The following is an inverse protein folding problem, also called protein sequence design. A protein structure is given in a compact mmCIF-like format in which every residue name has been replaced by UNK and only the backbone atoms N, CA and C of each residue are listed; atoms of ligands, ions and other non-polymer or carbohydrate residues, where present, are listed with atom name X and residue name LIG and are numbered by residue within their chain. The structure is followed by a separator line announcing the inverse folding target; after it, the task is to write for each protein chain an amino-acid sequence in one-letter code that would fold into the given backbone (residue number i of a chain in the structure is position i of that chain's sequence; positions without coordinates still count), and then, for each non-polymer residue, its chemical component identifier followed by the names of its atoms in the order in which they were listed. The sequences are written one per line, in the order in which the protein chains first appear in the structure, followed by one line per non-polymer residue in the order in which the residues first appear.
data_IF_068480020509
#
_entry.id   IF_068480020509
#
_cell.length_a   1.000
_cell.length_b   1.000
_cell.length_c   1.000
_cell.angle_alpha   90.00
_cell.angle_beta   90.00
_cell.angle_gamma   90.00
#
_symmetry.space_group_name_H-M   'P 1'
#
loop_
_entity.id
_entity.type
_entity.pdbx_description
1 polymer ?
#
# COMPACT_ATOMS: atom_id res chain seq x y z
N UNK A 1 -16.90 30.22 -5.55
CA UNK A 1 -18.14 29.33 -4.88
C UNK A 1 -18.89 27.77 -5.73
N UNK A 2 -18.04 27.42 -6.55
CA UNK A 2 -18.33 26.42 -7.35
C UNK A 2 -17.60 24.98 -6.27
N UNK A 3 -16.68 25.04 -5.18
CA UNK A 3 -16.09 24.28 -4.07
C UNK A 3 -17.70 23.66 -3.47
N UNK A 4 -18.02 24.79 -2.81
CA UNK A 4 -19.35 24.48 -1.99
C UNK A 4 -20.58 23.06 -2.55
N UNK A 5 -20.75 23.45 -4.05
CA UNK A 5 -21.36 23.08 -4.63
C UNK A 5 -21.29 21.39 -5.08
N UNK A 6 -19.71 21.44 -5.57
CA UNK A 6 -19.20 19.81 -5.45
C UNK A 6 -18.87 19.12 -4.26
N UNK A 7 -18.48 19.36 -3.39
CA UNK A 7 -18.38 18.56 -2.23
C UNK A 7 -19.99 18.37 -1.83
N UNK A 8 -21.03 19.03 -1.93
CA UNK A 8 -22.07 18.52 -1.34
C UNK A 8 -23.29 18.21 -2.44
N UNK A 9 -22.58 17.88 -3.23
CA UNK A 9 -22.90 16.61 -4.65
C UNK A 9 -22.50 15.03 -4.07
N UNK A 10 -21.22 15.10 -4.07
CA UNK A 10 -20.59 13.83 -3.44
C UNK A 10 -20.63 13.05 -2.19
N UNK A 11 -21.15 14.34 -1.24
CA UNK A 11 -21.89 13.91 0.17
C UNK A 11 -23.13 13.53 0.40
N UNK A 12 -24.09 13.92 -0.74
CA UNK A 12 -25.25 13.81 -0.66
C UNK A 12 -25.87 12.39 -1.67
N UNK A 13 -24.48 11.97 -2.68
CA UNK A 13 -24.91 11.10 -3.62
C UNK A 13 -24.26 9.74 -2.71
N UNK A 14 -23.28 9.86 -2.21
CA UNK A 14 -22.89 8.82 -0.75
C UNK A 14 -23.49 8.29 0.40
N UNK A 15 -24.49 9.56 0.65
CA UNK A 15 -25.48 9.55 1.36
C UNK A 15 -26.85 8.57 1.11
N UNK A 16 -27.16 9.13 0.16
CA UNK A 16 -28.54 8.12 -0.87
C UNK A 16 -27.75 6.73 -1.25
N UNK A 17 -26.54 6.44 -1.41
CA UNK A 17 -26.02 4.80 -2.22
C UNK A 17 -25.90 4.19 -0.79
N UNK A 18 -25.44 5.12 0.26
CA UNK A 18 -25.47 4.28 2.11
C UNK A 18 -27.08 3.92 2.09
N UNK A 19 -27.71 4.84 1.68
CA UNK A 19 -29.22 4.37 2.29
C UNK A 19 -29.83 3.08 1.43
N UNK A 20 -29.35 3.30 0.50
CA UNK A 20 -30.23 2.33 -0.66
C UNK A 20 -29.65 1.04 -0.80
N UNK A 21 -28.61 0.51 0.17
CA UNK A 21 -27.30 -0.76 -0.36
C UNK A 21 -26.64 0.15 1.09
N UNK A 22 -26.73 -0.52 2.40
CA UNK A 22 -25.56 0.24 3.57
C UNK A 22 -24.55 -0.53 3.28
N UNK A 23 -24.79 -1.58 3.68
CA UNK A 23 -23.43 -3.24 3.49
C UNK A 23 -22.32 -2.55 2.31
N UNK A 24 -23.00 -3.25 1.12
CA UNK A 24 -22.46 -2.68 -0.29
C UNK A 24 -21.46 -1.06 -0.35
N UNK A 25 -22.07 -0.18 -0.30
CA UNK A 25 -21.33 0.83 -0.02
C UNK A 25 -20.32 0.75 0.99
N UNK A 26 -20.85 0.24 2.33
CA UNK A 26 -19.34 0.26 3.35
C UNK A 26 -18.66 -0.34 2.56
N UNK A 27 -18.44 -1.46 2.32
CA UNK A 27 -17.70 -2.27 1.72
C UNK A 27 -16.69 -1.97 0.79
N UNK A 28 -17.31 -1.57 -0.13
CA UNK A 28 -16.55 -0.99 -1.67
C UNK A 28 -15.76 -0.06 -0.74
N UNK A 29 -16.54 1.13 -0.25
CA UNK A 29 -15.75 2.35 0.49
C UNK A 29 -14.57 1.67 1.44
N UNK A 30 -14.69 0.77 1.76
CA UNK A 30 -13.73 0.02 2.68
C UNK A 30 -12.54 -0.23 1.71
N UNK A 31 -12.71 -1.45 0.94
CA UNK A 31 -12.35 -1.76 -0.29
C UNK A 31 -11.44 -0.70 -0.86
N UNK A 32 -11.96 0.55 -1.13
CA UNK A 32 -11.15 1.59 -1.87
C UNK A 32 -10.13 2.62 -0.58
N UNK A 33 -10.23 2.60 0.37
CA UNK A 33 -9.86 3.06 1.66
C UNK A 33 -8.71 2.22 1.91
N UNK A 34 -8.23 0.61 1.76
CA UNK A 34 -7.84 0.22 2.34
C UNK A 34 -6.61 0.25 1.03
N UNK A 35 -6.72 -0.19 0.13
CA UNK A 35 -6.23 -0.18 -1.17
C UNK A 35 -5.59 1.40 -1.79
N UNK A 36 -5.89 2.20 -1.37
CA UNK A 36 -5.21 3.80 -1.20
C UNK A 36 -4.45 3.96 -0.17
N UNK A 37 -4.58 3.63 0.80
CA UNK A 37 -4.20 3.65 2.18
C UNK A 37 -2.68 3.07 1.99
N UNK A 38 -2.87 1.99 1.53
CA UNK A 38 -1.51 1.11 1.01
C UNK A 38 -0.70 1.41 -0.17
N UNK A 39 -1.29 1.74 -1.10
CA UNK A 39 -0.58 2.57 -2.50
C UNK A 39 0.37 3.67 -1.71
N UNK A 40 -0.44 4.52 -1.17
CA UNK A 40 -0.08 5.81 -0.96
C UNK A 40 1.40 5.38 0.46
N UNK A 41 1.35 4.24 0.60
CA UNK A 41 2.68 3.37 1.72
C UNK A 41 3.37 3.02 0.92
N UNK A 42 3.32 2.94 -0.13
CA UNK A 42 4.49 2.07 -1.13
C UNK A 42 4.92 2.88 -1.72
N UNK A 43 4.43 4.03 -1.92
CA UNK A 43 4.92 5.35 -2.77
C UNK A 43 5.90 5.98 -1.74
N UNK A 44 5.26 5.86 -0.47
CA UNK A 44 6.14 6.89 0.35
C UNK A 44 7.75 5.51 1.13
N UNK A 45 7.08 4.67 1.05
CA UNK A 45 8.66 3.75 1.53
C UNK A 45 9.33 3.82 -0.08
N UNK A 46 8.69 3.71 -1.16
CA UNK A 46 10.10 3.65 -2.73
C UNK A 46 10.95 4.86 -2.51
N UNK A 47 10.61 6.18 -1.82
CA UNK A 47 10.41 7.58 -2.00
C UNK A 47 12.03 7.27 -0.79
N UNK A 48 11.67 7.19 0.04
CA UNK A 48 12.88 6.95 1.25
C UNK A 48 13.89 6.21 0.71
N UNK A 49 13.58 4.70 0.45
CA UNK A 49 14.72 3.86 -0.33
C UNK A 49 16.44 4.36 -1.64
N UNK A 50 15.16 5.97 -2.11
CA UNK A 50 15.99 6.55 -3.13
C UNK A 50 16.42 7.53 -2.88
N UNK A 51 16.20 8.31 -1.43
CA UNK A 51 17.13 9.47 -0.41
C UNK A 51 18.33 8.46 -0.37
N UNK A 52 19.38 8.91 -1.50
CA UNK A 52 20.81 8.67 -0.45
C UNK A 52 20.60 8.14 0.56
N UNK A 53 21.16 7.25 1.46
CA UNK A 53 21.22 7.73 2.97
C UNK A 53 22.72 8.83 2.69
N UNK A 54 22.20 9.96 3.21
CA UNK A 54 23.06 10.75 3.64
C UNK A 54 23.10 10.47 5.07
N UNK A 55 24.49 9.82 4.84
CA UNK A 55 25.31 9.76 6.17
C UNK A 55 25.54 10.21 6.52
N UNK A 56 25.17 10.76 8.18
CA UNK A 56 25.03 11.43 9.12
C UNK A 56 26.99 11.15 8.53
N UNK A 57 27.35 12.10 7.86
CA UNK A 57 28.91 12.08 7.96
C UNK A 57 28.98 12.55 9.34
N UNK A 58 29.47 11.96 10.29
CA UNK A 58 29.65 12.65 11.35
C UNK A 58 31.59 13.40 10.99
N UNK A 59 31.20 14.56 10.63
CA UNK A 59 32.95 14.97 10.39
C UNK A 59 34.12 14.78 11.61
N UNK A 60 34.64 13.87 11.88
CA UNK A 60 35.88 13.77 12.32
C UNK A 60 36.49 14.41 10.85
N UNK A 61 37.02 15.24 11.06
CA UNK A 61 38.40 15.81 10.28
C UNK A 61 39.10 14.77 10.00
N UNK A 62 40.11 14.44 9.00
CA UNK A 62 41.44 14.91 8.87
C UNK A 62 41.46 14.43 7.19
N UNK A 63 41.72 15.60 6.61
CA UNK A 63 42.26 15.21 5.32
C UNK A 63 42.89 13.97 4.67
N UNK A 64 42.52 13.53 3.10
CA UNK A 64 43.24 13.42 2.52
C UNK A 64 43.02 14.10 1.02
N UNK A 65 43.83 14.97 0.19
CA UNK A 65 43.74 15.01 -0.77
C UNK A 65 44.44 14.02 -1.39
N UNK A 66 43.53 13.67 -2.92
CA UNK A 66 44.21 13.41 -4.06
C UNK A 66 43.18 13.23 -5.81
N UNK A 67 44.22 13.92 -6.47
CA UNK A 67 43.76 13.50 -8.29
C UNK A 67 42.28 13.13 -8.73
N UNK A 68 42.12 14.36 -9.33
CA UNK A 68 40.99 13.78 -10.85
C UNK A 68 41.75 13.04 -12.12
N UNK A 69 41.56 12.23 -12.70
CA UNK A 69 42.03 11.71 -13.95
C UNK A 69 40.83 11.33 -14.60
N UNK A 70 40.60 11.88 -15.59
CA UNK A 70 39.93 12.47 -16.39
C UNK A 70 40.33 11.30 -17.53
N UNK A 71 38.96 10.82 -18.05
CA UNK A 71 39.50 9.75 -19.39
C UNK A 71 38.65 9.87 -20.46
N UNK A 72 39.17 10.00 -21.90
CA UNK A 72 38.73 10.59 -23.10
C UNK A 72 37.84 9.83 -23.73
N UNK A 73 36.51 10.16 -24.50
CA UNK A 73 35.70 9.60 -25.30
C UNK A 73 35.95 9.34 -26.51
N UNK A 74 36.33 7.91 -27.21
CA UNK A 74 36.61 8.00 -28.72
C UNK A 74 35.24 7.88 -29.54
N UNK A 75 35.21 8.66 -30.25
CA UNK A 75 33.95 8.56 -31.35
C UNK A 75 34.37 8.21 -32.37
N UNK A 76 33.79 6.98 -32.61
CA UNK A 76 33.67 6.13 -34.26
C UNK A 76 32.41 6.87 -34.90
N UNK A 77 33.17 6.84 -36.09
CA UNK A 77 32.21 7.49 -37.57
C UNK A 77 31.62 6.26 -38.00
N UNK A 78 30.66 6.12 -38.10
CA UNK A 78 29.84 5.21 -39.16
C UNK A 78 29.49 5.90 -40.26
N UNK A 79 30.13 4.98 -41.69
CA UNK A 79 30.32 5.62 -42.83
C UNK A 79 28.42 5.15 -43.54
N UNK A 80 28.55 6.27 -44.66
CA UNK A 80 27.27 6.01 -45.47
C UNK A 80 27.35 4.65 -46.56
N UNK A 81 26.17 3.92 -46.43
CA UNK A 81 25.95 3.16 -47.60
C UNK A 81 24.81 3.82 -48.48
N UNK A 82 25.18 3.31 -49.59
CA UNK A 82 24.33 4.05 -50.46
C UNK A 82 22.97 3.35 -51.69
N UNK A 83 22.11 4.23 -52.02
CA UNK A 83 20.86 4.48 -51.82
C UNK A 83 20.33 4.27 -53.42
N UNK A 84 20.22 3.29 -54.37
CA UNK A 84 19.90 3.27 -55.74
C UNK A 84 18.61 3.52 -55.65
N UNK A 85 18.72 4.42 -57.14
CA UNK A 85 17.71 4.89 -57.41
C UNK A 85 15.97 4.26 -57.63
N UNK A 86 15.08 4.59 -57.28
CA UNK A 86 13.67 3.72 -58.02
C UNK A 86 12.82 5.29 -57.96
N UNK A 87 12.34 5.31 -59.38
CA UNK A 87 12.28 6.09 -60.09
C UNK A 87 10.48 6.57 -59.26
N UNK A 88 10.14 6.87 -58.75
CA UNK A 88 8.62 7.97 -58.73
C UNK A 88 8.56 8.56 -57.42
N UNK A 89 8.95 10.13 -57.25
CA UNK A 89 9.35 10.90 -56.44
C UNK A 89 8.58 11.46 -55.65
N UNK A 90 7.06 11.32 -56.21
CA UNK A 90 6.06 11.87 -55.23
C UNK A 90 5.34 11.07 -54.62
N UNK A 91 4.98 9.70 -55.00
CA UNK A 91 4.58 8.64 -54.06
C UNK A 91 5.74 8.01 -53.03
N UNK A 92 6.81 7.84 -53.59
CA UNK A 92 7.88 7.51 -51.68
C UNK A 92 7.76 8.36 -50.86
N UNK A 93 7.46 10.18 -51.60
CA UNK A 93 7.23 11.07 -50.41
C UNK A 93 5.83 11.03 -49.22
N UNK A 94 4.71 10.51 -50.21
CA UNK A 94 3.65 10.18 -49.24
C UNK A 94 3.82 9.02 -48.45
N UNK A 95 4.45 7.95 -48.45
CA UNK A 95 5.20 6.75 -48.17
C UNK A 95 6.09 6.95 -46.81
N UNK A 96 6.83 7.89 -47.19
CA UNK A 96 8.26 8.37 -46.53
C UNK A 96 7.76 9.26 -45.35
N UNK A 97 7.07 9.84 -45.60
CA UNK A 97 5.85 10.72 -44.45
C UNK A 97 5.00 10.36 -43.06
N UNK A 98 4.58 9.24 -44.11
CA UNK A 98 3.54 8.54 -43.24
C UNK A 98 4.10 7.82 -42.06
N UNK A 99 5.47 7.19 -43.19
CA UNK A 99 6.50 5.77 -41.86
C UNK A 99 7.33 6.07 -40.91
N UNK A 100 7.35 7.95 -41.37
CA UNK A 100 8.48 8.93 -40.09
C UNK A 100 7.14 9.01 -39.24
N UNK A 101 6.03 9.74 -39.25
CA UNK A 101 5.25 10.45 -38.49
C UNK A 101 4.73 8.82 -37.49
N UNK A 102 4.64 7.75 -38.69
CA UNK A 102 4.06 6.92 -37.69
C UNK A 102 5.18 5.97 -36.28
N UNK A 103 6.70 6.39 -37.10
CA UNK A 103 7.87 6.00 -36.01
C UNK A 103 7.53 6.55 -34.75
N UNK A 104 7.90 8.09 -34.84
CA UNK A 104 7.81 9.51 -34.00
C UNK A 104 6.37 8.89 -32.79
N UNK A 105 5.34 8.43 -33.03
CA UNK A 105 4.43 7.77 -32.56
C UNK A 105 4.61 6.86 -31.87
N UNK A 106 5.08 5.61 -32.56
CA UNK A 106 5.41 5.02 -31.72
C UNK A 106 6.74 4.98 -30.39
N UNK A 107 7.46 6.01 -31.09
CA UNK A 107 8.74 6.34 -29.68
C UNK A 107 8.00 7.17 -28.94
N UNK A 108 7.11 8.02 -28.95
CA UNK A 108 6.64 8.12 -27.97
C UNK A 108 5.68 7.65 -27.28
N UNK A 109 5.16 6.82 -27.79
CA UNK A 109 4.41 5.66 -26.95
C UNK A 109 5.13 4.97 -26.22
N UNK A 110 5.95 4.79 -26.60
CA UNK A 110 6.80 3.45 -25.65
C UNK A 110 8.10 4.22 -24.97
N UNK A 111 7.77 5.69 -24.69
CA UNK A 111 8.56 6.63 -23.89
C UNK A 111 7.76 6.64 -22.49
N UNK A 112 6.29 6.69 -23.21
CA UNK A 112 4.89 7.05 -22.25
C UNK A 112 4.46 5.69 -21.38
N UNK A 113 4.99 4.90 -22.13
CA UNK A 113 4.68 3.40 -21.00
C UNK A 113 5.84 3.09 -20.41
N UNK A 114 6.95 3.35 -20.70
CA UNK A 114 8.05 3.48 -19.86
C UNK A 114 8.53 4.20 -18.85
N UNK A 115 7.47 5.72 -19.06
CA UNK A 115 7.22 5.99 -17.99
C UNK A 115 6.50 5.94 -16.58
N UNK A 116 5.25 5.51 -17.46
CA UNK A 116 4.08 4.37 -16.46
C UNK A 116 4.45 3.58 -15.94
N UNK A 117 5.68 2.74 -16.79
CA UNK A 117 6.09 1.50 -15.89
C UNK A 117 6.57 2.08 -14.55
N UNK A 118 7.93 2.66 -14.79
CA UNK A 118 8.26 3.37 -13.93
C UNK A 118 7.67 3.78 -13.14
N UNK A 119 7.14 4.36 -12.90
CA UNK A 119 5.97 5.06 -11.97
C UNK A 119 5.30 3.69 -11.18
N UNK A 120 5.12 3.07 -11.83
CA UNK A 120 4.01 1.50 -11.42
C UNK A 120 4.72 0.32 -10.67
N UNK A 121 6.04 0.93 -11.12
CA UNK A 121 7.13 -0.26 -10.70
C UNK A 121 7.24 -0.58 -8.95
N UNK A 122 7.17 0.97 -8.46
CA UNK A 122 6.59 0.87 -6.97
C UNK A 122 5.78 0.06 -6.41
N UNK A 123 4.58 -0.05 -7.42
CA UNK A 123 3.08 -0.73 -6.75
C UNK A 123 2.92 -2.05 -6.44
N UNK A 124 3.52 -2.80 -5.39
CA UNK A 124 2.80 -4.43 -5.07
C UNK A 124 1.88 -4.82 -5.12
N UNK A 125 0.97 -5.14 -6.33
CA UNK A 125 -0.58 -5.30 -6.01
C UNK A 125 -1.13 -6.43 -5.84
N UNK A 126 -0.08 -7.44 -5.12
CA UNK A 126 -0.61 -8.54 -4.06
C UNK A 126 -0.62 -7.47 -2.72
N UNK A 127 0.01 -7.08 -2.38
CA UNK A 127 0.23 -6.66 -0.73
C UNK A 127 -0.92 -5.32 -1.11
N UNK A 128 -1.48 -4.95 -1.90
CA UNK A 128 -2.47 -4.24 -1.93
C UNK A 128 -3.37 -5.00 -1.51
N UNK A 129 -3.98 -6.01 -2.71
CA UNK A 129 -4.41 -7.25 -3.40
C UNK A 129 -5.10 -7.58 -1.11
N UNK A 130 -3.75 -8.22 -0.45
CA UNK A 130 -4.35 -8.39 0.74
C UNK A 130 -4.55 -7.60 1.94
N UNK A 131 -4.46 -5.96 1.90
CA UNK A 131 -5.40 -4.93 2.33
C UNK A 131 -6.51 -5.16 1.67
N UNK A 132 -6.93 -5.06 0.74
CA UNK A 132 -8.44 -5.00 0.39
C UNK A 132 -9.15 -5.93 0.79
N UNK A 133 -8.92 -7.14 0.66
CA UNK A 133 -9.23 -7.94 1.01
C UNK A 133 -9.64 -8.42 2.68
N UNK A 134 -8.78 -7.55 3.53
CA UNK A 134 -9.25 -7.77 4.99
C UNK A 134 -10.39 -7.03 4.87
N UNK A 135 -10.88 -6.06 4.39
CA UNK A 135 -12.21 -5.23 4.13
C UNK A 135 -13.39 -6.02 4.40
N UNK A 136 -12.79 -7.33 3.36
CA UNK A 136 -14.16 -8.34 3.80
C UNK A 136 -14.69 -8.50 5.06
N UNK A 137 -13.42 -8.61 5.97
CA UNK A 137 -13.93 -9.37 7.05
C UNK A 137 -13.97 -8.04 7.90
N UNK A 138 -13.33 -7.44 8.16
CA UNK A 138 -13.43 -6.39 8.82
C UNK A 138 -14.64 -5.49 8.75
N UNK A 139 -15.02 -4.94 7.45
CA UNK A 139 -16.50 -3.95 7.31
C UNK A 139 -17.34 -4.12 7.76
N UNK A 140 -18.11 -5.75 7.72
CA UNK A 140 -19.26 -6.54 8.03
C UNK A 140 -19.24 -6.72 9.77
N UNK A 141 -17.75 -7.07 10.34
CA UNK A 141 -17.60 -6.89 11.70
C UNK A 141 -18.02 -5.57 12.51
N UNK A 142 -17.37 -4.76 12.07
CA UNK A 142 -17.78 -3.31 12.54
C UNK A 142 -19.18 -2.99 12.42
N UNK A 143 -19.69 -3.04 11.57
CA UNK A 143 -21.04 -2.57 10.94
C UNK A 143 -21.51 -3.12 11.89
N UNK A 144 -21.85 -4.54 12.65
CA UNK A 144 -22.70 -5.37 13.56
C UNK A 144 -22.28 -4.46 14.96
N UNK A 145 -20.86 -4.40 15.12
CA UNK A 145 -20.94 -4.00 16.46
C UNK A 145 -21.15 -2.72 16.86
N UNK A 146 -21.21 -1.75 15.70
CA UNK A 146 -21.32 -0.28 15.96
C UNK A 146 -23.65 -0.48 16.16
N UNK A 147 -23.60 -1.23 15.20
CA UNK A 147 -25.39 -2.05 15.34
C UNK A 147 -25.93 -2.18 16.80
N UNK A 148 -25.10 -2.83 17.70
CA UNK A 148 -25.23 -3.66 18.79
C UNK A 148 -24.81 -2.53 20.12
N UNK A 149 -23.87 -1.64 19.94
CA UNK A 149 -23.44 -0.07 20.40
C UNK A 149 -24.93 0.85 20.39
N UNK A 150 -25.17 0.98 19.43
CA UNK A 150 -26.68 1.70 19.14
C UNK A 150 -27.90 1.21 19.59
N UNK A 151 -28.04 0.11 19.51
CA UNK A 151 -29.27 -1.00 20.30
C UNK A 151 -28.98 -0.95 22.19
N UNK A 152 -27.61 -1.05 22.67
CA UNK A 152 -27.46 -1.18 23.84
C UNK A 152 -27.39 -0.43 24.94
N UNK A 153 -26.95 0.70 24.14
CA UNK A 153 -26.17 1.69 24.91
C UNK A 153 -26.89 3.50 24.53
N UNK A 154 -27.25 3.99 25.89
CA UNK A 154 -27.40 4.97 25.68
C UNK A 154 -26.72 6.45 25.05
N UNK A 155 -27.71 6.95 23.98
CA UNK A 155 -26.63 7.83 22.99
C UNK A 155 -25.82 9.09 23.72
N UNK A 156 -26.57 9.95 24.49
CA UNK A 156 -26.71 11.02 25.14
C UNK A 156 -25.84 11.13 26.44
N UNK A 157 -25.71 10.08 27.43
CA UNK A 157 -25.47 10.26 28.27
C UNK A 157 -23.91 10.07 28.46
N UNK A 158 -22.63 10.95 29.48
CA UNK A 158 -21.26 10.63 29.58
C UNK A 158 -20.43 9.33 29.98
N UNK A 159 -22.14 8.85 30.57
CA UNK A 159 -21.15 7.25 30.99
C UNK A 159 -21.57 6.25 29.39
N UNK A 160 -22.42 6.77 28.60
CA UNK A 160 -22.88 5.77 27.83
C UNK A 160 -21.85 6.19 26.63
N UNK A 161 -21.62 7.41 26.60
CA UNK A 161 -20.12 7.66 25.82
C UNK A 161 -18.83 6.86 26.30
N UNK A 162 -18.64 6.79 27.50
CA UNK A 162 -17.39 6.52 28.03
C UNK A 162 -17.16 4.54 27.52
N UNK A 163 -19.05 4.07 27.76
CA UNK A 163 -18.84 2.84 27.71
C UNK A 163 -18.79 2.66 26.23
N UNK A 164 -19.28 3.12 25.10
CA UNK A 164 -18.68 3.05 23.80
C UNK A 164 -17.54 3.52 23.64
N UNK A 165 -16.60 4.25 24.04
CA UNK A 165 -15.43 4.39 23.43
C UNK A 165 -14.56 3.06 24.31
N UNK A 166 -14.61 2.49 25.66
CA UNK A 166 -13.98 1.44 26.37
C UNK A 166 -14.73 0.38 25.58
N UNK A 167 -15.76 -0.11 24.80
CA UNK A 167 -15.99 -0.95 24.21
C UNK A 167 -15.47 -1.40 23.04
N UNK A 168 -15.25 0.00 22.22
CA UNK A 168 -14.55 0.60 20.96
C UNK A 168 -13.44 -0.14 20.62
N UNK A 169 -12.27 0.11 22.11
CA UNK A 169 -10.89 0.05 22.14
C UNK A 169 -10.96 -1.29 22.68
N UNK A 170 -11.94 -2.03 23.47
CA UNK A 170 -11.66 -3.66 23.73
C UNK A 170 -11.91 -4.33 22.57
N UNK A 171 -12.55 -3.82 21.41
CA UNK A 171 -12.46 -4.89 20.17
C UNK A 171 -11.84 -4.36 19.15
N UNK A 172 -10.83 -3.39 19.63
CA UNK A 172 -10.07 -3.04 18.14
C UNK A 172 -8.71 -4.21 18.45
N UNK A 173 -8.55 -4.87 20.25
CA UNK A 173 -7.45 -5.38 20.47
C UNK A 173 -7.79 -6.75 19.54
N UNK A 174 -8.57 -7.57 19.82
CA UNK A 174 -8.47 -8.62 19.36
C UNK A 174 -8.70 -8.74 17.34
N UNK A 175 -9.25 -7.50 17.21
CA UNK A 175 -9.17 -7.22 15.61
C UNK A 175 -7.64 -7.27 15.34
N UNK A 176 -6.86 -6.35 15.69
CA UNK A 176 -5.77 -6.07 15.13
C UNK A 176 -4.82 -7.29 15.47
N UNK A 177 -5.28 -7.84 16.49
CA UNK A 177 -4.24 -9.22 16.33
C UNK A 177 -4.64 -9.81 15.61
N UNK A 178 -5.92 -9.99 14.99
CA UNK A 178 -6.53 -10.47 13.74
C UNK A 178 -5.52 -10.41 12.25
N UNK A 179 -5.89 -8.83 12.31
CA UNK A 179 -5.17 -8.22 10.81
C UNK A 179 -3.78 -9.35 11.20
N UNK A 180 -3.07 -8.90 12.21
CA UNK A 180 -1.61 -9.23 12.07
C UNK A 180 -1.46 -10.57 11.43
N UNK A 181 -2.18 -11.48 11.99
CA UNK A 181 -2.34 -12.63 12.06
C UNK A 181 -2.85 -13.23 10.98
N UNK A 182 -3.49 -12.38 9.89
CA UNK A 182 -4.13 -12.62 8.70
C UNK A 182 -2.71 -12.25 8.07
N UNK A 183 -2.54 -10.77 7.86
CA UNK A 183 -1.48 -10.54 6.68
C UNK A 183 -0.08 -11.72 6.96
N UNK A 184 0.11 -11.83 7.92
CA UNK A 184 1.60 -12.51 8.44
C UNK A 184 1.40 -13.99 7.61
N UNK A 185 -0.27 -14.89 7.43
CA UNK A 185 -0.48 -16.41 6.70
C UNK A 185 -0.63 -16.06 5.50
N UNK A 186 -1.36 -14.79 4.68
CA UNK A 186 -1.20 -14.60 3.80
C UNK A 186 0.39 -14.26 2.45
N UNK A 187 1.14 -13.64 3.71
CA UNK A 187 2.61 -13.46 3.14
C UNK A 187 2.93 -14.72 3.21
N UNK A 188 2.92 -15.65 4.46
CA UNK A 188 3.99 -16.90 4.32
C UNK A 188 3.06 -17.70 3.00
N UNK A 189 1.88 -18.20 3.23
CA UNK A 189 0.96 -18.39 2.03
C UNK A 189 1.46 -18.22 0.23
N UNK A 190 1.69 -16.94 0.31
CA UNK A 190 2.29 -16.39 -1.10
C UNK A 190 3.58 -16.94 -1.33
N UNK A 191 4.77 -16.80 -0.20
CA UNK A 191 6.42 -17.37 -0.43
C UNK A 191 6.26 -18.69 -0.22
N UNK A 192 5.43 -20.09 -0.02
CA UNK A 192 5.59 -21.28 -0.28
C UNK A 192 4.60 -21.57 -1.70
N UNK A 193 3.76 -20.59 -1.55
CA UNK A 193 3.57 -20.95 -3.73
C UNK A 193 4.22 -20.14 -4.50
N UNK A 194 5.10 -19.48 -4.24
CA UNK A 194 6.66 -18.95 -4.96
C UNK A 194 7.42 -20.32 -5.35
N UNK A 195 7.41 -20.49 -4.02
CA UNK A 195 8.25 -22.05 -4.06
C UNK A 195 7.69 -23.08 -4.72
N UNK A 196 6.61 -23.26 -4.51
CA UNK A 196 6.30 -24.15 -5.15
C UNK A 196 6.35 -24.12 -6.91
N UNK A 197 5.96 -23.03 -7.39
CA UNK A 197 5.73 -22.77 -8.30
C UNK A 197 7.33 -22.65 -9.32
N UNK A 198 8.89 -22.59 -8.19
CA UNK A 198 10.16 -22.52 -8.74
C UNK A 198 10.50 -23.81 -8.60
N UNK A 199 10.13 -24.79 -8.30
CA UNK A 199 10.19 -26.09 -8.06
C UNK A 199 9.59 -26.84 -9.37
N UNK A 200 8.29 -26.38 -9.86
CA UNK A 200 7.72 -27.00 -10.97
C UNK A 200 8.42 -26.60 -12.56
N UNK A 201 9.12 -25.16 -11.93
CA UNK A 201 9.50 -24.75 -13.59
C UNK A 201 11.38 -25.44 -13.75
N UNK A 202 11.98 -25.92 -12.39
CA UNK A 202 13.28 -27.08 -12.46
C UNK A 202 12.23 -28.13 -12.75
N UNK A 203 11.76 -28.37 -13.39
CA UNK A 203 11.19 -30.13 -12.99
C UNK A 203 11.88 -30.93 -12.04
N UNK A 204 11.73 -30.06 -11.23
CA UNK A 204 12.15 -30.83 -9.50
C UNK A 204 11.03 -30.73 -8.96
N UNK A 205 10.24 -32.81 -9.31
CA UNK A 205 9.30 -33.45 -8.60
C UNK A 205 8.96 -33.60 -7.42
N UNK A 206 9.84 -32.37 -6.72
CA UNK A 206 9.77 -32.61 -5.27
C UNK A 206 8.75 -31.77 -4.67
N UNK A 207 8.05 -32.40 -3.44
CA UNK A 207 7.35 -32.09 -2.96
C UNK A 207 7.69 -30.79 -1.93
N UNK A 208 6.60 -30.00 -1.55
CA UNK A 208 7.55 -28.44 -0.94
C UNK A 208 6.29 -28.53 0.19
N UNK A 209 6.85 -29.14 1.10
CA UNK A 209 5.85 -29.16 2.67
C UNK A 209 5.59 -27.55 3.34
N UNK A 210 3.81 -27.53 3.39
CA UNK A 210 3.49 -26.41 4.10
C UNK A 210 3.89 -26.49 5.70
N UNK A 211 4.78 -25.25 6.17
CA UNK A 211 5.31 -25.50 7.08
C UNK A 211 4.93 -24.75 8.15
N UNK A 212 3.81 -25.14 8.94
CA UNK A 212 2.92 -25.09 9.74
C UNK A 212 3.73 -24.04 10.97
N UNK A 213 4.64 -24.42 11.45
CA UNK A 213 5.88 -24.20 12.89
C UNK A 213 6.08 -22.53 12.14
N UNK A 214 6.78 -22.67 11.42
CA UNK A 214 7.35 -21.33 10.76
C UNK A 214 6.29 -20.42 10.75
N UNK A 215 4.97 -20.50 9.82
CA UNK A 215 3.81 -19.28 10.15
C UNK A 215 3.58 -19.14 11.29
N UNK A 216 3.45 -20.11 12.56
CA UNK A 216 3.00 -20.07 13.81
C UNK A 216 4.09 -19.34 14.46
N UNK A 217 5.37 -19.56 14.58
CA UNK A 217 6.46 -19.25 14.97
C UNK A 217 6.24 -17.41 14.86
N UNK A 218 6.59 -17.14 13.07
CA UNK A 218 6.19 -15.32 12.82
C UNK A 218 5.07 -15.12 12.81
N UNK A 219 3.89 -15.96 12.89
CA UNK A 219 2.57 -15.12 13.93
C UNK A 219 2.99 -14.46 15.53
N UNK A 220 3.85 -15.52 15.95
CA UNK A 220 3.49 -15.35 17.52
C UNK A 220 4.58 -14.18 18.25
N UNK A 221 6.22 -14.22 16.95
CA UNK A 221 6.94 -13.21 17.30
C UNK A 221 6.39 -11.80 16.75
N UNK A 222 5.61 -11.79 15.56
CA UNK A 222 4.67 -10.47 15.39
C UNK A 222 3.94 -10.54 16.43
N UNK A 223 3.50 -10.59 17.00
CA UNK A 223 2.16 -10.60 17.72
C UNK A 223 2.58 -10.18 19.11
N UNK A 224 3.90 -10.63 19.64
CA UNK A 224 4.59 -9.98 20.74
C UNK A 224 5.74 -8.94 20.38
N UNK A 225 5.68 -8.43 19.70
CA UNK A 225 6.55 -7.30 19.56
C UNK A 225 6.14 -6.40 19.03
N UNK A 226 5.27 -6.68 18.20
CA UNK A 226 4.26 -5.36 17.17
C UNK A 226 2.74 -5.19 17.83
N UNK A 227 2.28 -6.34 18.72
CA UNK A 227 0.75 -5.65 18.96
C UNK A 227 0.79 -4.72 20.27
N UNK A 228 1.84 -4.51 21.00
CA UNK A 228 1.89 -3.98 22.46
C UNK A 228 2.07 -2.43 21.73
N UNK A 229 2.84 -1.97 20.70
CA UNK A 229 3.18 -1.06 20.21
C UNK A 229 1.71 -0.38 20.15
N UNK A 230 1.04 -1.39 19.11
CA UNK A 230 -0.14 -0.81 17.88
C UNK A 230 -0.97 -0.87 19.11
N UNK A 231 -1.28 -1.68 19.81
CA UNK A 231 -2.43 -1.59 20.80
C UNK A 231 -1.91 0.30 22.01
N UNK A 232 -1.13 0.44 21.85
CA UNK A 232 -0.62 2.32 22.45
C UNK A 232 -0.99 2.53 21.63
N UNK A 233 -0.59 3.05 20.39
CA UNK A 233 -0.64 3.81 19.03
C UNK A 233 -2.70 3.84 18.75
N UNK A 234 -3.14 2.68 18.78
CA UNK A 234 -4.67 2.48 19.07
C UNK A 234 -5.55 3.42 20.36
N UNK A 235 -4.54 3.12 20.94
CA UNK A 235 -5.36 4.07 22.21
C UNK A 235 -5.17 5.33 22.43
N UNK A 236 -3.92 5.81 21.89
CA UNK A 236 -3.64 7.65 21.39
C UNK A 236 -4.56 8.20 20.50
N UNK A 237 -4.63 7.53 19.45
CA UNK A 237 -5.22 7.55 18.47
C UNK A 237 -6.94 7.63 18.33
N UNK A 238 -7.11 6.40 18.92
CA UNK A 238 -9.37 6.53 18.90
C UNK A 238 -9.70 6.75 19.73
N UNK A 239 -9.10 6.56 21.41
CA UNK A 239 -9.82 7.35 22.41
C UNK A 239 -10.29 8.83 22.04
N UNK A 240 -9.34 9.54 22.04
CA UNK A 240 -9.97 10.94 21.88
C UNK A 240 -10.49 11.26 20.56
N UNK A 241 -10.31 10.60 19.31
CA UNK A 241 -11.31 10.64 18.11
C UNK A 241 -12.80 10.00 18.61
N UNK A 242 -13.04 8.45 18.99
CA UNK A 242 -14.18 8.13 19.26
C UNK A 242 -14.66 9.10 20.13
N UNK A 243 -13.92 9.69 21.68
CA UNK A 243 -14.72 10.69 22.81
C UNK A 243 -15.43 11.84 21.36
N UNK A 244 -14.65 12.66 20.89
CA UNK A 244 -15.30 13.84 20.09
C UNK A 244 -16.23 12.91 19.32
N UNK A 245 -16.04 11.83 18.55
CA UNK A 245 -16.70 11.58 17.89
C UNK A 245 -18.28 11.11 17.74
N UNK A 246 -18.50 10.31 19.50
CA UNK A 246 -19.93 10.13 20.23
C UNK A 246 -20.36 11.63 20.51
N UNK A 247 -19.44 12.27 20.86
CA UNK A 247 -20.24 13.84 21.69
C UNK A 247 -20.50 14.80 20.86
N UNK A 248 -19.65 15.04 19.69
CA UNK A 248 -19.69 15.99 18.70
C UNK A 248 -20.56 15.73 17.60
N UNK A 249 -20.05 15.11 16.54
CA UNK A 249 -20.60 14.13 15.62
C UNK A 249 -22.17 13.78 15.93
N UNK A 250 -22.88 14.13 15.10
CA UNK A 250 -24.31 13.57 14.89
C UNK A 250 -24.41 12.05 14.50
N UNK A 251 -24.91 11.17 15.09
CA UNK A 251 -25.48 9.64 14.67
C UNK A 251 -25.05 9.23 13.18
N UNK A 252 -25.59 9.92 12.40
CA UNK A 252 -26.02 10.09 10.70
C UNK A 252 -24.52 10.36 10.35
N UNK A 253 -23.39 11.22 10.72
CA UNK A 253 -22.33 11.43 10.17
C UNK A 253 -20.99 10.88 10.73
N UNK A 254 -21.05 10.08 11.61
CA UNK A 254 -20.56 9.32 12.52
C UNK A 254 -19.30 7.84 11.39
N UNK A 255 -20.06 7.62 10.57
CA UNK A 255 -19.82 6.54 9.27
C UNK A 255 -19.13 7.35 8.65
N UNK A 256 -19.37 9.22 7.90
CA UNK A 256 -18.22 8.80 7.53
C UNK A 256 -16.44 10.28 8.30
N UNK A 257 -17.11 10.37 9.28
CA UNK A 257 -15.83 10.73 9.62
C UNK A 257 -14.45 9.42 10.65
N UNK A 258 -15.75 8.43 10.45
CA UNK A 258 -14.83 7.02 10.86
C UNK A 258 -14.01 6.55 9.19
N UNK A 259 -14.64 6.96 8.35
CA UNK A 259 -13.77 6.53 7.01
C UNK A 259 -12.97 7.20 6.97
N UNK A 260 -12.77 8.36 7.13
CA UNK A 260 -11.56 9.39 7.12
C UNK A 260 -10.42 8.93 7.46
N UNK A 261 -10.79 8.65 9.26
CA UNK A 261 -10.12 8.46 10.11
C UNK A 261 -9.35 6.87 10.15
N UNK A 262 -9.78 6.38 9.44
CA UNK A 262 -9.74 4.92 8.97
C UNK A 262 -8.64 4.65 8.05
N UNK A 263 -8.98 5.75 7.13
CA UNK A 263 -7.58 6.03 5.80
C UNK A 263 -6.65 5.96 6.43
N UNK A 264 -6.22 7.02 7.84
CA UNK A 264 -5.07 7.34 8.23
C UNK A 264 -4.66 6.13 8.99
N UNK A 265 -5.63 5.62 9.72
CA UNK A 265 -5.05 4.02 10.50
C UNK A 265 -4.71 3.35 9.53
N UNK A 266 -5.25 3.40 8.52
CA UNK A 266 -4.79 1.77 7.38
C UNK A 266 -3.40 2.16 6.88
N UNK A 267 -2.90 3.58 6.87
CA UNK A 267 -2.26 3.95 6.18
C UNK A 267 -0.75 3.39 7.62
N UNK A 268 -1.46 3.89 8.56
CA UNK A 268 -0.39 3.22 9.91
C UNK A 268 -0.53 1.55 10.13
N UNK A 269 -1.32 0.68 9.86
CA UNK A 269 -1.01 -0.36 9.34
C UNK A 269 -0.42 -1.00 8.74
N UNK A 270 -0.78 -0.70 7.05
CA UNK A 270 0.51 -0.88 6.04
C UNK A 270 1.78 -0.46 6.26
N UNK A 271 2.24 0.23 7.05
CA UNK A 271 3.31 0.51 7.36
C UNK A 271 4.11 -0.54 8.74
N UNK A 272 3.19 -0.68 9.90
CA UNK A 272 3.52 -1.18 10.79
C UNK A 272 3.55 -3.09 10.42
N UNK A 273 2.78 -3.46 9.71
CA UNK A 273 2.80 -4.82 8.79
C UNK A 273 4.07 -5.12 8.32
N UNK A 274 4.77 -4.07 7.36
CA UNK A 274 5.95 -4.11 6.95
C UNK A 274 7.16 -3.78 7.24
N UNK A 275 7.23 -2.99 8.38
CA UNK A 275 8.48 -2.42 8.78
C UNK A 275 9.36 -3.60 9.36
N UNK A 276 8.83 -4.43 9.67
CA UNK A 276 9.38 -5.93 10.47
C UNK A 276 10.20 -6.45 9.74
N UNK A 277 9.56 -6.76 8.43
CA UNK A 277 10.40 -7.72 7.28
C UNK A 277 11.69 -7.28 7.03
N UNK A 278 12.11 -6.36 6.77
CA UNK A 278 13.64 -6.28 7.01
C UNK A 278 14.33 -6.11 8.34
N UNK A 279 14.18 -5.96 9.60
CA UNK A 279 14.93 -6.32 10.76
C UNK A 279 15.05 -7.57 11.17
N UNK A 280 13.90 -7.87 10.38
CA UNK A 280 13.95 -9.78 11.18
C UNK A 280 15.14 -10.57 9.77
N UNK A 281 14.81 -10.37 8.66
CA UNK A 281 15.59 -10.48 7.33
C UNK A 281 16.89 -10.16 7.63
N UNK A 282 17.17 -9.20 8.45
CA UNK A 282 18.65 -8.31 8.92
C UNK A 282 19.51 -9.67 9.90
N UNK A 283 18.37 -9.50 11.24
CA UNK A 283 19.03 -10.89 12.21
C UNK A 283 18.92 -11.78 11.34
N UNK A 284 18.30 -12.54 10.83
CA UNK A 284 18.67 -14.09 10.16
C UNK A 284 19.87 -13.97 9.20
N UNK A 285 20.18 -12.95 8.66
CA UNK A 285 21.54 -13.44 8.03
C UNK A 285 22.53 -12.93 8.84
N UNK A 286 22.74 -12.90 9.89
CA UNK A 286 24.10 -12.48 10.74
C UNK A 286 24.15 -13.97 11.64
N UNK A 287 22.85 -14.34 11.75
CA UNK A 287 23.07 -15.80 12.37
C UNK A 287 24.03 -17.14 11.68
N UNK A 288 23.69 -16.78 10.32
CA UNK A 288 24.29 -17.46 9.19
C UNK A 288 25.56 -17.59 9.35
N UNK A 289 25.88 -16.41 9.79
CA UNK A 289 27.47 -16.07 9.41
C UNK A 289 28.40 -16.08 10.60
N UNK A 290 27.76 -16.92 11.76
CA UNK A 290 28.43 -17.32 12.95
C UNK A 290 29.08 -18.89 13.09
#
# INVERSE_FOLDING_TARGET
MVASHVYGSIGKWYLAKLKAAPFLTNLSTGVVLMTGSDVLVQKVESRQSLAPSSSMTQSSDCCSCDSVETKEVSRRSLDHEEIIGISSEEDLMIYATDSVVGARLLDRHEAVVDTIKDELSFWNPFRTGTMASWAFLYVPFYATVYKAYDRYLPKKTPVGILARVALSFGTSVPVNAAFYTYGTTIEHTQAWYGELRRNQRENAFSYVPYHFDRLWNKVSWKLQNELPTTIQASATCWMPFNVLMFSVVPSHMQPLSLMVFSFFWNCYLSMSQHRSSLAAAESMSQEKDE
#
